data_IF_175629790120
#
_entry.id   IF_175629790120
#
_cell.length_a   1.000
_cell.length_b   1.000
_cell.length_c   1.000
_cell.angle_alpha   90.00
_cell.angle_beta   90.00
_cell.angle_gamma   90.00
#
_symmetry.space_group_name_H-M   'P 1'
#
loop_
_entity.id
_entity.type
_entity.pdbx_description
1 polymer ?
#
# COMPACT_ATOMS: atom_id res chain seq x y z
N UNK A 1 -20.13 31.95 6.74
CA UNK A 1 -19.55 30.23 8.09
C UNK A 1 -18.47 30.49 8.00
N UNK A 2 -17.58 30.72 8.83
CA UNK A 2 -16.32 30.59 8.80
C UNK A 2 -15.95 28.58 9.44
N UNK A 3 -15.61 28.14 8.22
CA UNK A 3 -14.85 26.85 8.42
C UNK A 3 -14.15 26.74 9.83
N UNK A 4 -14.59 25.98 10.77
CA UNK A 4 -13.81 25.52 11.72
C UNK A 4 -12.98 25.13 11.39
N UNK A 5 -11.53 26.21 11.45
CA UNK A 5 -10.38 25.26 11.45
C UNK A 5 -9.89 24.20 12.83
N UNK A 6 -10.20 22.94 12.40
CA UNK A 6 -10.14 22.24 13.52
C UNK A 6 -8.75 21.42 13.26
N UNK A 7 -7.60 21.76 14.08
CA UNK A 7 -6.06 21.09 14.20
C UNK A 7 -6.40 19.87 15.54
N UNK A 8 -5.49 19.67 15.12
CA UNK A 8 -4.52 18.60 16.59
C UNK A 8 -3.11 18.70 16.54
N UNK A 9 -2.84 18.52 17.59
CA UNK A 9 -1.45 19.12 18.25
C UNK A 9 -0.67 20.24 17.56
N UNK A 10 -1.24 21.25 17.44
CA UNK A 10 -1.34 22.40 16.99
C UNK A 10 -0.58 22.75 15.45
N UNK A 11 -0.68 21.83 14.56
CA UNK A 11 -0.02 21.72 13.76
C UNK A 11 -0.88 21.42 12.46
N UNK A 12 -1.36 20.18 12.60
CA UNK A 12 -2.06 19.75 11.27
C UNK A 12 -3.77 19.91 11.61
N UNK A 13 -4.08 20.29 10.41
CA UNK A 13 -5.48 20.61 10.00
C UNK A 13 -5.99 19.34 9.69
N UNK A 14 -7.27 19.14 10.42
CA UNK A 14 -8.32 18.19 9.83
C UNK A 14 -8.90 18.38 8.58
N UNK A 15 -8.83 17.89 7.79
CA UNK A 15 -9.80 17.85 6.37
C UNK A 15 -10.88 16.55 6.52
N UNK A 16 -11.43 16.58 5.62
CA UNK A 16 -12.46 15.34 5.11
C UNK A 16 -12.38 14.23 5.38
N UNK A 17 -13.19 13.55 5.95
CA UNK A 17 -12.77 12.06 6.28
C UNK A 17 -12.36 11.03 5.01
N UNK A 18 -11.83 9.88 4.51
CA UNK A 18 -11.25 9.11 4.17
C UNK A 18 -11.18 7.90 4.11
N UNK A 19 -11.74 7.34 5.31
CA UNK A 19 -12.14 5.83 5.61
C UNK A 19 -12.53 5.95 6.96
N UNK A 20 -12.80 4.52 7.55
CA UNK A 20 -12.81 4.05 8.74
C UNK A 20 -12.11 3.14 9.43
N UNK A 21 -11.36 2.88 10.24
CA UNK A 21 -10.82 2.00 10.83
C UNK A 21 -11.45 1.24 11.78
N UNK A 22 -10.89 0.06 12.27
CA UNK A 22 -11.27 -0.78 13.55
C UNK A 22 -11.52 -0.03 14.50
N UNK A 23 -11.26 0.88 14.80
CA UNK A 23 -11.10 1.43 15.89
C UNK A 23 -11.25 3.06 16.23
N UNK A 24 -11.94 3.72 14.94
CA UNK A 24 -11.81 5.25 14.95
C UNK A 24 -12.26 5.40 12.86
N UNK A 25 -11.97 6.55 13.08
CA UNK A 25 -12.12 7.48 11.96
C UNK A 25 -10.83 8.00 11.17
N UNK A 26 -10.88 7.82 9.85
CA UNK A 26 -9.43 8.24 9.14
C UNK A 26 -9.73 9.71 8.75
N UNK A 27 -8.68 10.79 8.94
CA UNK A 27 -9.58 11.92 7.94
C UNK A 27 -8.01 12.58 7.43
N UNK A 28 -8.16 13.03 6.22
CA UNK A 28 -7.12 13.46 5.35
C UNK A 28 -7.08 14.99 6.06
N UNK A 29 -5.71 15.29 6.28
CA UNK A 29 -5.32 16.15 7.29
C UNK A 29 -3.86 16.97 6.21
N UNK A 30 -3.55 18.01 6.72
CA UNK A 30 -2.57 18.84 5.88
C UNK A 30 -1.63 19.23 7.00
N UNK A 31 -0.51 19.41 7.80
CA UNK A 31 0.85 19.81 8.33
C UNK A 31 1.09 21.53 7.52
N UNK A 32 0.34 22.38 8.77
CA UNK A 32 -0.13 23.83 8.13
C UNK A 32 1.34 24.38 7.94
N UNK A 33 2.33 23.99 9.08
CA UNK A 33 4.08 24.42 8.47
C UNK A 33 4.15 24.21 7.36
N UNK A 34 4.12 22.58 6.62
CA UNK A 34 5.29 22.34 5.70
C UNK A 34 4.23 22.42 4.01
N UNK A 35 2.61 22.46 4.44
CA UNK A 35 1.58 22.28 3.29
C UNK A 35 1.37 20.56 2.93
N UNK A 36 2.31 19.24 3.64
CA UNK A 36 2.28 17.96 3.36
C UNK A 36 0.94 17.22 3.62
N UNK A 37 0.29 16.46 2.77
CA UNK A 37 -1.07 15.94 3.15
C UNK A 37 -0.46 14.74 3.87
N UNK A 38 -0.97 14.13 4.75
CA UNK A 38 -1.09 13.32 6.16
C UNK A 38 -2.80 12.71 6.53
N UNK A 39 -2.98 11.72 7.24
CA UNK A 39 -3.78 10.85 8.16
C UNK A 39 -4.01 11.11 9.28
N UNK A 40 -4.98 11.12 9.51
CA UNK A 40 -5.32 11.36 10.92
C UNK A 40 -6.16 10.09 11.47
N UNK A 41 -6.32 9.31 12.18
CA UNK A 41 -6.79 8.49 12.76
C UNK A 41 -7.26 9.24 14.46
N UNK A 42 -8.55 9.44 14.14
CA UNK A 42 -9.26 9.80 15.62
C UNK A 42 -10.16 8.49 16.27
N UNK A 43 -9.91 8.22 17.98
CA UNK A 43 -10.65 7.66 18.63
C UNK A 43 -11.09 8.41 19.42
N UNK A 44 -12.34 7.98 19.92
CA UNK A 44 -13.11 8.94 20.93
C UNK A 44 -12.42 8.28 22.38
N UNK A 45 -12.45 9.06 23.23
CA UNK A 45 -12.18 9.29 24.71
C UNK A 45 -12.93 7.90 25.42
N UNK A 46 -13.84 8.41 24.75
CA UNK A 46 -15.10 7.27 25.52
C UNK A 46 -15.25 6.28 24.89
N UNK A 47 -14.68 5.76 23.61
CA UNK A 47 -14.79 4.35 23.08
C UNK A 47 -14.40 3.42 24.40
N UNK A 48 -15.58 2.32 24.14
CA UNK A 48 -15.63 1.37 25.07
C UNK A 48 -14.08 0.40 25.59
N UNK A 49 -13.67 0.68 24.18
CA UNK A 49 -11.79 -0.44 24.39
C UNK A 49 -10.92 0.66 23.71
N UNK A 50 -10.41 1.57 23.74
CA UNK A 50 -9.70 2.38 23.55
C UNK A 50 -8.39 1.79 23.53
N UNK A 51 -7.83 1.82 22.02
CA UNK A 51 -6.45 0.99 21.53
C UNK A 51 -5.41 2.14 20.59
N UNK A 52 -5.85 3.07 20.65
CA UNK A 52 -5.31 3.97 19.02
C UNK A 52 -3.69 4.59 20.54
N UNK A 53 -3.71 4.67 21.78
CA UNK A 53 -2.30 4.99 22.06
C UNK A 53 -1.57 3.32 21.68
N UNK A 54 -2.11 2.37 22.05
CA UNK A 54 -1.82 0.96 21.98
C UNK A 54 -1.06 0.94 20.85
N UNK A 55 -1.78 1.11 19.75
CA UNK A 55 -1.49 1.24 18.26
C UNK A 55 -0.02 1.89 17.69
N UNK A 56 -0.14 3.31 18.32
CA UNK A 56 0.90 4.12 18.53
C UNK A 56 2.37 3.71 18.80
N UNK A 57 2.30 3.18 19.95
CA UNK A 57 3.78 2.59 20.88
C UNK A 57 3.89 1.18 19.87
N UNK A 58 2.57 -0.05 19.22
CA UNK A 58 3.37 -0.71 18.18
C UNK A 58 4.39 -0.08 17.11
N UNK A 59 4.00 1.22 16.65
CA UNK A 59 4.34 2.10 15.32
C UNK A 59 5.50 2.07 15.70
N UNK A 60 5.32 2.44 16.57
CA UNK A 60 7.16 3.46 17.50
C UNK A 60 7.99 2.24 17.53
N UNK A 61 7.46 1.26 17.98
CA UNK A 61 8.73 0.35 18.34
C UNK A 61 8.93 -0.63 16.57
N UNK A 62 8.22 -0.41 15.55
CA UNK A 62 8.34 -1.02 14.11
C UNK A 62 8.97 0.30 13.47
N UNK A 63 9.01 1.28 14.24
CA UNK A 63 9.68 2.69 13.06
C UNK A 63 11.24 2.61 12.46
N UNK A 64 11.14 3.03 11.21
CA UNK A 64 12.97 2.68 10.59
C UNK A 64 12.44 1.36 9.90
N UNK A 65 11.55 0.84 9.74
CA UNK A 65 10.57 -0.75 8.81
C UNK A 65 10.26 -0.35 7.60
N UNK A 66 10.94 -0.72 6.82
CA UNK A 66 10.55 -0.73 5.22
C UNK A 66 8.76 -0.90 5.42
N UNK A 67 7.67 -0.16 4.32
CA UNK A 67 6.23 -0.44 4.75
C UNK A 67 5.80 -0.41 6.05
N UNK A 68 6.14 0.54 6.88
CA UNK A 68 5.65 0.97 8.28
C UNK A 68 6.15 2.61 7.98
N UNK A 69 4.43 2.82 7.85
CA UNK A 69 4.11 4.42 7.89
C UNK A 69 4.69 4.90 9.26
N UNK A 70 4.96 6.23 9.14
CA UNK A 70 5.71 7.25 10.28
C UNK A 70 4.82 7.69 11.35
N UNK A 71 4.80 7.64 12.23
CA UNK A 71 3.85 8.26 13.29
C UNK A 71 4.50 9.54 13.64
N UNK A 72 3.40 10.59 13.44
CA UNK A 72 4.62 12.28 13.31
C UNK A 72 4.31 12.76 14.87
N UNK A 73 2.79 12.14 15.27
CA UNK A 73 2.32 12.62 16.71
C UNK A 73 1.33 11.50 16.93
N UNK A 74 1.29 11.60 18.34
CA UNK A 74 0.08 11.23 18.69
C UNK A 74 -0.23 11.77 20.19
N UNK A 75 -1.43 12.28 20.93
CA UNK A 75 -1.94 12.92 21.90
C UNK A 75 -3.38 12.93 21.66
N UNK A 76 -3.75 13.23 23.19
CA UNK A 76 -5.46 13.39 23.43
C UNK A 76 -5.71 15.44 23.19
N UNK A 77 -6.34 15.05 22.45
CA UNK A 77 -7.21 16.76 21.87
C UNK A 77 -9.03 16.53 22.11
N UNK A 78 -9.35 17.10 22.85
CA UNK A 78 -11.02 17.52 23.36
C UNK A 78 -11.13 16.01 23.98
N UNK A 79 -12.26 15.43 23.45
CA UNK A 79 -13.03 14.30 23.39
C UNK A 79 -12.54 12.65 22.69
N UNK A 80 -10.84 13.39 21.97
CA UNK A 80 -10.38 12.33 20.74
C UNK A 80 -8.81 12.39 21.59
N UNK A 81 -7.98 11.03 21.07
CA UNK A 81 -7.17 10.69 20.67
C UNK A 81 -7.45 10.53 19.46
N UNK A 82 -5.81 11.17 19.18
CA UNK A 82 -5.31 11.26 17.54
C UNK A 82 -4.00 10.99 17.49
N UNK A 83 -3.78 10.71 16.29
CA UNK A 83 -2.65 9.81 15.77
C UNK A 83 -2.13 10.46 14.32
N UNK A 84 -1.03 10.75 13.71
CA UNK A 84 -0.99 11.54 12.77
C UNK A 84 0.33 10.47 12.22
N UNK A 85 -0.18 10.09 11.07
CA UNK A 85 0.75 9.35 10.12
C UNK A 85 0.69 9.88 8.91
N UNK A 86 1.59 9.29 8.28
CA UNK A 86 1.96 9.61 6.64
C UNK A 86 0.79 9.12 5.55
N UNK A 87 0.65 9.82 4.82
CA UNK A 87 -0.75 9.97 3.64
C UNK A 87 -0.04 8.41 3.23
N UNK A 88 -0.53 7.69 3.11
CA UNK A 88 -0.50 6.51 1.59
C UNK A 88 -1.62 6.10 0.65
N UNK A 89 -1.19 5.13 -0.16
CA UNK A 89 -2.31 5.30 -1.81
C UNK A 89 -2.96 4.45 -1.64
N UNK A 90 -3.96 4.29 -2.44
CA UNK A 90 -4.91 3.11 -1.96
C UNK A 90 -4.74 1.46 -1.38
N UNK A 91 -5.61 1.49 -0.75
CA UNK A 91 -5.49 -0.46 0.07
C UNK A 91 -5.33 -1.43 -1.24
N UNK A 92 -4.96 -2.51 -1.19
CA UNK A 92 -5.09 -3.50 -2.21
C UNK A 92 -6.26 -4.10 -2.77
N UNK A 93 -7.35 -4.10 -1.63
CA UNK A 93 -8.85 -4.24 -1.62
C UNK A 93 -9.61 -2.87 -2.27
N UNK A 94 -9.27 -2.11 -1.94
CA UNK A 94 -9.70 -0.48 -3.70
C UNK A 94 -8.82 -0.76 -4.80
N UNK A 95 -7.55 -1.33 -4.87
CA UNK A 95 -6.90 -1.90 -6.01
C UNK A 95 -7.70 -3.12 -6.80
N UNK A 96 -7.69 -4.20 -5.86
CA UNK A 96 -8.27 -5.14 -6.26
C UNK A 96 -9.42 -4.86 -6.81
N UNK A 97 -10.28 -3.84 -6.38
CA UNK A 97 -11.87 -3.71 -6.88
C UNK A 97 -11.90 -2.83 -8.13
N UNK A 98 -10.80 -2.27 -8.79
CA UNK A 98 -10.41 -1.13 -9.53
C UNK A 98 -10.02 -2.46 -10.58
N UNK A 99 -9.55 -3.27 -10.44
CA UNK A 99 -9.18 -4.36 -11.14
C UNK A 99 -10.26 -5.66 -11.56
N UNK A 100 -11.51 -4.72 -11.40
CA UNK A 100 -12.48 -6.01 -11.95
C UNK A 100 -12.34 -7.29 -10.34
N UNK A 101 -12.40 -7.20 -9.23
CA UNK A 101 -12.17 -8.38 -8.43
C UNK A 101 -11.12 -9.62 -8.82
N UNK A 102 -9.92 -9.43 -9.90
CA UNK A 102 -9.02 -10.74 -10.19
C UNK A 102 -7.40 -9.63 -10.27
N UNK A 103 -6.56 -10.37 -9.85
CA UNK A 103 -5.60 -10.21 -10.10
C UNK A 103 -4.53 -11.03 -11.14
N UNK A 104 -4.18 -10.63 -12.24
CA UNK A 104 -3.07 -10.95 -12.68
C UNK A 104 -1.92 -12.22 -11.84
N UNK A 105 -1.66 -13.40 -12.21
CA UNK A 105 -0.21 -13.66 -11.56
C UNK A 105 0.40 -13.56 -10.99
N UNK A 106 1.47 -12.44 -12.41
CA UNK A 106 2.21 -11.88 -12.15
C UNK A 106 2.18 -10.52 -10.98
N UNK A 107 0.76 -9.77 -10.22
CA UNK A 107 0.66 -8.75 -9.93
C UNK A 107 0.39 -9.47 -8.11
N UNK A 108 0.11 -10.48 -8.32
CA UNK A 108 -0.02 -11.29 -7.02
C UNK A 108 1.31 -11.94 -6.91
N UNK A 109 2.21 -12.49 -7.75
CA UNK A 109 3.57 -13.22 -7.21
C UNK A 109 4.64 -11.48 -6.88
N UNK A 110 3.98 -10.35 -7.34
CA UNK A 110 5.21 -9.19 -6.82
C UNK A 110 4.65 -8.77 -5.41
N UNK A 111 3.13 -8.68 -5.26
CA UNK A 111 3.02 -8.73 -4.21
C UNK A 111 2.78 -9.39 -2.68
N UNK A 112 3.38 -11.34 -3.62
CA UNK A 112 3.74 -12.13 -2.00
C UNK A 112 4.63 -11.92 -1.68
N UNK A 113 6.20 -11.31 -2.48
CA UNK A 113 7.51 -10.97 -1.94
C UNK A 113 7.42 -9.94 -0.79
N UNK A 114 6.86 -8.98 -1.27
CA UNK A 114 6.82 -7.74 -0.43
C UNK A 114 6.19 -8.40 1.19
N UNK A 115 4.91 -8.93 0.86
CA UNK A 115 3.74 -9.05 1.68
C UNK A 115 4.43 -9.95 2.63
N UNK A 116 5.05 -11.25 2.33
CA UNK A 116 5.90 -12.05 3.34
C UNK A 116 7.00 -10.99 4.06
N UNK A 117 7.57 -10.14 3.13
CA UNK A 117 8.52 -9.08 4.01
C UNK A 117 8.31 -8.46 4.97
N UNK A 118 6.96 -8.27 4.97
CA UNK A 118 6.55 -6.69 6.17
C UNK A 118 6.21 -7.63 7.27
N UNK A 119 5.56 -8.69 7.00
CA UNK A 119 5.39 -9.60 8.16
C UNK A 119 6.34 -10.54 8.52
N UNK A 120 7.31 -10.91 8.19
CA UNK A 120 8.74 -11.18 8.62
C UNK A 120 9.16 -9.92 9.18
N UNK A 121 9.36 -9.16 8.82
CA UNK A 121 9.91 -7.60 9.74
C UNK A 121 8.82 -7.45 10.91
N UNK A 122 7.50 -7.68 11.01
CA UNK A 122 6.94 -7.44 12.07
C UNK A 122 7.00 -8.35 12.88
N UNK A 123 7.35 -10.15 12.71
CA UNK A 123 7.63 -11.11 13.39
C UNK A 123 8.96 -10.25 14.24
N UNK A 124 10.01 -10.04 13.26
CA UNK A 124 11.50 -9.81 13.68
C UNK A 124 11.32 -8.70 14.84
N UNK A 125 10.38 -8.10 15.26
CA UNK A 125 10.12 -7.28 16.33
C UNK A 125 9.35 -7.58 17.38
N UNK A 126 8.76 -8.95 17.37
CA UNK A 126 8.37 -9.76 18.38
C UNK A 126 7.27 -9.68 18.33
N UNK A 127 6.06 -8.65 17.27
CA UNK A 127 4.78 -8.47 17.07
C UNK A 127 4.45 -9.49 16.09
N UNK A 128 3.23 -10.32 16.11
CA UNK A 128 1.83 -10.12 15.43
C UNK A 128 1.22 -9.73 15.37
N UNK A 129 0.59 -9.38 14.16
CA UNK A 129 -0.39 -8.79 13.87
C UNK A 129 -2.18 -8.75 13.63
N UNK A 130 -2.15 -10.59 13.71
CA UNK A 130 -3.50 -10.30 13.68
C UNK A 130 -4.77 -10.39 13.27
N UNK A 131 -4.34 -9.74 12.10
CA UNK A 131 -5.65 -9.12 11.17
C UNK A 131 -5.01 -8.69 9.82
N UNK A 132 -4.98 -9.74 8.87
CA UNK A 132 -3.62 -9.88 7.86
C UNK A 132 -5.24 -10.15 7.26
N UNK A 133 -5.54 -8.74 6.28
CA UNK A 133 -6.94 -8.89 5.03
C UNK A 133 -6.20 -7.80 4.06
N UNK A 134 -6.76 -7.63 2.96
CA UNK A 134 -5.96 -6.98 1.71
C UNK A 134 -6.40 -5.10 2.08
N UNK A 135 -7.36 -4.40 2.76
CA UNK A 135 -7.73 -3.54 3.65
C UNK A 135 -6.29 -3.23 4.42
N UNK A 136 -5.81 -3.77 4.56
CA UNK A 136 -4.19 -3.57 5.89
C UNK A 136 -3.15 -3.23 5.04
N UNK A 137 -3.19 -3.31 3.96
CA UNK A 137 -2.11 -3.26 2.87
C UNK A 137 -2.19 -2.22 1.71
N UNK A 138 -1.73 -0.90 1.93
CA UNK A 138 -1.33 -0.05 1.03
C UNK A 138 0.27 0.76 0.31
N UNK A 139 -0.93 0.79 -1.19
CA UNK A 139 0.60 1.16 -1.96
C UNK A 139 1.15 2.40 -1.04
N UNK A 140 2.06 2.98 -1.82
CA UNK A 140 2.76 4.47 -1.13
C UNK A 140 2.37 5.06 -2.16
N UNK A 141 2.90 6.37 -1.83
CA UNK A 141 2.59 7.87 -3.10
C UNK A 141 3.79 8.02 -3.88
N UNK A 142 3.73 8.54 -4.76
CA UNK A 142 4.50 9.16 -5.45
C UNK A 142 5.91 7.99 -5.84
N UNK A 143 6.90 8.40 -5.98
CA UNK A 143 8.06 7.76 -5.82
C UNK A 143 8.20 6.45 -5.17
N UNK A 144 7.52 6.41 -4.35
CA UNK A 144 6.83 4.52 -3.27
C UNK A 144 5.80 4.24 -3.35
N UNK A 145 5.69 4.64 -4.70
CA UNK A 145 4.29 4.04 -5.57
C UNK A 145 4.24 2.43 -5.94
N UNK A 146 5.33 1.55 -5.63
CA UNK A 146 5.39 0.79 -5.91
C UNK A 146 5.94 -0.23 -4.42
N UNK A 147 5.67 0.43 -3.08
CA UNK A 147 6.45 -0.15 -2.33
C UNK A 147 4.70 -0.42 -1.33
N UNK A 148 4.63 -1.43 -0.98
CA UNK A 148 3.31 -2.12 0.04
C UNK A 148 3.80 -1.65 1.42
N UNK A 149 2.63 -1.37 2.14
CA UNK A 149 2.56 -0.48 3.66
C UNK A 149 1.86 -1.58 4.47
N UNK A 150 1.83 -1.55 5.48
CA UNK A 150 1.56 -1.86 6.24
C UNK A 150 1.00 -1.47 7.56
N UNK A 151 -0.61 -1.15 7.43
CA UNK A 151 -1.21 -0.42 8.68
C UNK A 151 -2.21 -1.37 9.38
N UNK A 152 -2.91 -0.42 10.61
CA UNK A 152 -4.07 -1.09 11.72
C UNK A 152 -3.17 -1.97 12.73
N UNK A 153 -2.08 -1.67 13.41
CA UNK A 153 -1.65 -2.27 14.40
C UNK A 153 -2.80 -2.43 15.75
N UNK A 154 -4.05 -2.24 15.86
CA UNK A 154 -4.73 -2.17 17.10
C UNK A 154 -5.16 -3.76 17.73
N UNK A 155 -4.88 -4.93 16.44
CA UNK A 155 -4.82 -6.11 17.15
C UNK A 155 -3.57 -6.52 16.88
N UNK A 156 -2.31 -6.03 16.90
CA UNK A 156 -1.29 -6.35 17.25
C UNK A 156 -0.84 -6.83 18.55
N UNK A 157 -0.12 -8.00 18.49
CA UNK A 157 0.55 -8.52 19.99
C UNK A 157 2.00 -9.12 19.87
N UNK A 158 2.30 -8.87 21.11
CA UNK A 158 3.77 -9.78 21.29
C UNK A 158 3.70 -10.87 21.19
N UNK A 159 4.70 -11.52 20.97
CA UNK A 159 4.02 -13.00 20.64
C UNK A 159 5.53 -14.03 21.52
N UNK A 160 6.53 -12.87 21.98
CA UNK A 160 7.59 -13.00 22.96
C UNK A 160 8.40 -11.99 23.35
N UNK A 161 9.00 -12.37 24.55
CA UNK A 161 9.84 -11.37 24.91
C UNK A 161 10.57 -10.80 23.81
N UNK A 162 10.50 -9.38 23.86
CA UNK A 162 12.10 -8.66 22.69
C UNK A 162 13.56 -8.46 23.61
N UNK A 163 13.42 -9.27 24.38
CA UNK A 163 15.11 -9.21 25.24
C UNK A 163 15.62 -10.78 24.84
N UNK A 164 14.95 -11.72 25.63
CA UNK A 164 15.02 -12.96 26.05
C UNK A 164 14.31 -13.92 24.74
N UNK A 165 13.48 -13.49 23.85
CA UNK A 165 13.25 -14.22 22.86
C UNK A 165 12.30 -15.31 23.17
N UNK A 166 12.53 -15.32 24.35
CA UNK A 166 11.01 -16.54 24.94
C UNK A 166 9.33 -16.07 24.67
N UNK A 167 9.34 -17.58 23.80
CA UNK A 167 8.03 -17.36 23.46
C UNK A 167 6.57 -17.05 24.53
N UNK A 168 5.53 -17.00 23.91
CA UNK A 168 4.52 -16.77 24.63
C UNK A 168 3.52 -17.71 24.93
N UNK A 169 3.48 -18.61 25.83
CA UNK A 169 2.79 -20.19 25.90
C UNK A 169 1.45 -20.36 25.34
N UNK A 170 1.36 -21.57 24.69
CA UNK A 170 0.07 -22.25 24.15
C UNK A 170 -1.13 -22.13 25.10
N UNK A 171 -2.02 -21.73 24.37
CA UNK A 171 -3.41 -21.10 25.30
C UNK A 171 -5.01 -21.37 24.24
N UNK A 172 -6.10 -22.53 24.57
CA UNK A 172 -7.16 -22.32 24.10
C UNK A 172 -8.27 -21.52 24.79
N UNK A 173 -9.32 -21.64 23.96
CA UNK A 173 -10.43 -20.94 24.57
C UNK A 173 -10.24 -19.34 24.25
N UNK A 174 -9.84 -18.80 22.86
CA UNK A 174 -9.79 -17.76 23.07
C UNK A 174 -10.75 -16.93 21.74
N UNK A 175 -11.36 -16.35 21.83
CA UNK A 175 -12.16 -15.53 20.94
C UNK A 175 -11.61 -15.15 19.67
N UNK A 176 -12.29 -15.32 18.70
CA UNK A 176 -12.03 -15.21 17.65
C UNK A 176 -11.75 -13.56 17.31
N UNK A 177 -10.52 -13.42 17.18
CA UNK A 177 -9.66 -12.03 16.85
C UNK A 177 -9.74 -11.95 15.47
N UNK A 178 -9.62 -10.42 14.46
CA UNK A 178 -9.66 -10.41 12.87
C UNK A 178 -10.71 -10.52 12.43
N UNK A 179 -10.43 -10.60 11.20
CA UNK A 179 -11.67 -10.86 10.15
C UNK A 179 -11.82 -12.42 9.77
N UNK A 180 -12.69 -12.96 10.42
CA UNK A 180 -12.88 -13.96 9.91
C UNK A 180 -12.60 -14.98 8.61
N UNK A 181 -12.89 -14.07 7.53
CA UNK A 181 -12.68 -14.45 6.14
C UNK A 181 -11.03 -15.13 5.61
N UNK A 182 -10.35 -14.50 6.67
CA UNK A 182 -8.80 -14.64 6.34
C UNK A 182 -8.42 -15.54 8.10
N UNK A 183 -8.74 -15.29 8.88
CA UNK A 183 -8.24 -16.19 10.08
C UNK A 183 -7.82 -17.17 9.64
N UNK A 184 -6.91 -18.00 10.49
CA UNK A 184 -6.24 -19.19 10.93
C UNK A 184 -7.11 -20.30 11.00
N UNK A 185 -7.23 -20.98 10.30
CA UNK A 185 -7.92 -22.44 10.95
C UNK A 185 -7.84 -22.46 12.76
N UNK A 186 -6.75 -22.54 13.43
CA UNK A 186 -6.54 -22.17 14.71
C UNK A 186 -7.37 -21.34 15.32
N UNK A 187 -7.18 -19.76 14.80
CA UNK A 187 -7.81 -18.93 15.24
C UNK A 187 -9.02 -19.12 15.19
N UNK A 188 -10.06 -19.93 14.57
CA UNK A 188 -11.59 -20.32 14.25
C UNK A 188 -11.59 -21.56 15.49
N UNK A 189 -10.19 -22.13 15.62
CA UNK A 189 -10.50 -23.23 16.63
C UNK A 189 -10.54 -22.69 18.21
N UNK A 190 -10.34 -21.54 18.37
CA UNK A 190 -9.72 -20.44 19.81
C UNK A 190 -8.45 -20.69 20.36
N UNK A 191 -7.51 -21.01 19.37
CA UNK A 191 -5.79 -21.49 20.07
C UNK A 191 -5.09 -19.76 19.40
N UNK A 192 -4.68 -19.65 20.55
CA UNK A 192 -3.82 -18.30 20.65
C UNK A 192 -3.28 -18.24 19.28
N UNK A 193 -3.16 -17.01 18.80
CA UNK A 193 -2.64 -16.86 17.55
C UNK A 193 -0.84 -16.54 17.71
N UNK A 194 -0.09 -16.82 16.88
CA UNK A 194 1.47 -17.01 16.58
C UNK A 194 1.38 -16.32 15.18
N UNK A 195 2.99 -16.79 15.24
CA UNK A 195 3.50 -16.27 13.44
C UNK A 195 2.93 -17.17 12.24
N UNK A 196 2.52 -18.20 12.73
CA UNK A 196 2.05 -19.22 11.81
C UNK A 196 0.34 -18.51 11.30
N UNK A 197 -0.44 -18.11 12.37
CA UNK A 197 -1.74 -17.87 11.70
C UNK A 197 -1.55 -16.63 10.91
N UNK A 198 -0.80 -15.93 11.41
CA UNK A 198 -0.29 -14.14 10.50
C UNK A 198 -0.05 -15.00 8.92
N UNK A 199 0.58 -15.81 8.81
CA UNK A 199 1.18 -16.60 7.20
C UNK A 199 0.38 -17.43 6.56
N UNK A 200 -0.62 -18.50 7.64
CA UNK A 200 -1.56 -19.14 6.91
C UNK A 200 -3.00 -17.63 6.10
N UNK A 201 -3.00 -16.88 7.29
CA UNK A 201 -4.45 -15.78 6.97
C UNK A 201 -3.81 -14.85 5.73
N UNK A 202 -2.31 -14.72 5.42
CA UNK A 202 -1.48 -14.34 4.23
C UNK A 202 -1.62 -15.37 2.80
N UNK A 203 -1.62 -16.14 2.95
CA UNK A 203 -1.84 -17.51 1.96
C UNK A 203 -3.64 -17.10 1.49
N UNK A 204 -4.70 -17.28 2.42
CA UNK A 204 -5.25 -16.88 1.72
C UNK A 204 -6.30 -15.53 1.20
N UNK A 205 -5.65 -14.73 1.79
CA UNK A 205 -5.25 -13.21 0.79
C UNK A 205 -5.03 -13.49 -0.30
N UNK A 206 -3.77 -14.38 -0.48
CA UNK A 206 -2.83 -14.05 -2.18
C UNK A 206 -4.02 -15.05 -2.76
N UNK A 207 -4.48 -16.21 -2.46
CA UNK A 207 -5.75 -16.85 -2.96
C UNK A 207 -7.25 -15.74 -3.43
N UNK A 208 -7.33 -15.49 -2.45
CA UNK A 208 -8.46 -14.75 -2.66
C UNK A 208 -7.94 -13.46 -3.72
N UNK A 209 -7.07 -12.89 -4.05
CA UNK A 209 -6.39 -12.21 -5.49
C UNK A 209 -6.48 -13.01 -6.33
N UNK A 210 -6.50 -14.10 -6.48
CA UNK A 210 -5.95 -14.98 -8.08
C UNK A 210 -7.47 -15.70 -8.46
N UNK A 211 -8.77 -15.86 -7.16
CA UNK A 211 -9.89 -16.19 -7.51
C UNK A 211 -10.97 -15.59 -7.58
N UNK A 212 -10.73 -14.05 -6.79
CA UNK A 212 -11.68 -13.60 -7.08
C UNK A 212 -12.52 -13.25 -5.66
N UNK A 213 -12.86 -14.55 -5.29
CA UNK A 213 -13.38 -15.10 -4.20
C UNK A 213 -12.78 -16.15 -3.54
N UNK A 214 -13.02 -16.29 -1.82
CA UNK A 214 -12.86 -17.73 -1.76
C UNK A 214 -14.49 -18.31 -0.85
N UNK A 215 -13.95 -19.99 -0.89
CA UNK A 215 -15.10 -20.64 -0.88
C UNK A 215 -16.14 -20.97 0.31
N UNK A 216 -16.01 -20.01 1.12
CA UNK A 216 -16.40 -19.59 2.14
C UNK A 216 -16.83 -18.31 2.65
N UNK A 217 -17.02 -17.25 1.33
CA UNK A 217 -17.60 -15.82 1.71
C UNK A 217 -19.25 -16.76 0.86
N UNK A 218 -20.31 -15.49 1.32
CA UNK A 218 -21.69 -15.27 0.89
C UNK A 218 -22.56 -16.62 2.14
N UNK A 219 -21.77 -17.07 3.00
CA UNK A 219 -22.67 -18.23 3.77
C UNK A 219 -23.99 -17.26 4.43
N UNK A 220 -24.79 -17.62 4.77
CA UNK A 220 -25.86 -17.79 5.07
C UNK A 220 -25.76 -17.35 6.69
N UNK A 221 -26.50 -16.75 7.63
CA UNK A 221 -26.34 -17.71 9.07
C UNK A 221 -27.23 -16.74 9.62
N UNK A 222 -27.49 -17.03 10.95
CA UNK A 222 -28.89 -15.68 11.43
C UNK A 222 -28.54 -15.07 12.50
N UNK A 223 -27.29 -15.59 13.06
CA UNK A 223 -26.06 -14.77 14.11
C UNK A 223 -24.91 -14.99 13.61
N UNK A 224 -24.10 -13.71 13.96
CA UNK A 224 -22.50 -13.90 13.87
C UNK A 224 -22.19 -14.70 14.03
N UNK A 225 -22.39 -15.36 15.63
CA UNK A 225 -21.43 -16.93 15.86
C UNK A 225 -21.70 -18.03 14.66
N UNK A 226 -22.70 -18.22 14.55
CA UNK A 226 -23.22 -18.94 13.57
C UNK A 226 -22.83 -19.34 11.97
N UNK A 227 -22.56 -18.09 11.70
CA UNK A 227 -21.68 -17.03 10.25
C UNK A 227 -20.30 -18.28 10.48
N UNK A 228 -19.65 -17.45 11.67
CA UNK A 228 -18.47 -17.67 12.32
C UNK A 228 -18.12 -19.44 11.78
N UNK A 229 -19.15 -20.34 12.81
CA UNK A 229 -19.05 -21.31 12.70
C UNK A 229 -19.14 -22.45 11.67
N UNK A 230 -19.85 -21.43 10.37
CA UNK A 230 -19.91 -21.75 8.72
C UNK A 230 -18.53 -21.29 7.93
N UNK A 231 -18.30 -20.62 8.51
CA UNK A 231 -16.81 -20.41 8.12
C UNK A 231 -15.58 -21.23 8.42
N UNK A 232 -15.64 -21.75 9.17
CA UNK A 232 -14.82 -22.32 10.09
C UNK A 232 -14.68 -23.77 9.43
N UNK A 233 -16.04 -24.65 9.53
CA UNK A 233 -16.35 -25.41 8.94
C UNK A 233 -16.28 -26.12 7.36
N UNK A 234 -16.18 -24.70 6.30
CA UNK A 234 -16.42 -24.99 5.58
C UNK A 234 -14.73 -24.68 5.03
N UNK A 235 -13.70 -23.75 5.41
CA UNK A 235 -12.16 -23.97 5.73
C UNK A 235 -11.44 -25.56 6.04
N UNK A 236 -12.46 -25.86 7.17
CA UNK A 236 -11.63 -27.38 7.70
C UNK A 236 -12.25 -28.01 6.94
N UNK A 237 -12.85 -28.64 6.16
CA UNK A 237 -13.71 -29.58 5.13
C UNK A 237 -13.41 -29.30 3.50
N UNK A 238 -12.62 -28.25 3.38
CA UNK A 238 -11.96 -27.55 1.84
C UNK A 238 -10.40 -28.24 1.98
N UNK A 239 -9.84 -29.46 1.93
CA UNK A 239 -8.44 -29.84 1.10
C UNK A 239 -7.35 -28.32 0.43
N UNK A 240 -6.57 -28.50 1.00
CA UNK A 240 -5.71 -27.42 0.10
C UNK A 240 -5.10 -27.91 -1.30
N UNK A 241 -5.67 -28.63 -1.60
CA UNK A 241 -5.66 -29.19 -2.98
C UNK A 241 -6.76 -28.83 -4.12
N UNK A 242 -8.41 -28.78 -3.27
CA UNK A 242 -9.25 -28.11 -3.73
C UNK A 242 -9.43 -26.95 -3.91
N UNK A 243 -8.79 -26.20 -2.80
CA UNK A 243 -8.96 -24.69 -2.80
C UNK A 243 -7.91 -23.83 -3.63
N UNK A 244 -6.85 -24.61 -3.53
CA UNK A 244 -5.49 -24.37 -5.17
C UNK A 244 -5.90 -24.92 -6.38
N UNK A 245 -6.69 -25.52 -6.52
CA UNK A 245 -7.59 -25.65 -7.90
C UNK A 245 -7.47 -25.48 -8.90
N UNK A 246 -6.62 -25.12 -9.81
CA UNK A 246 -6.23 -24.85 -11.19
C UNK A 246 -5.38 -23.15 -11.37
N UNK A 247 -4.90 -23.22 -10.08
CA UNK A 247 -3.54 -22.36 -9.59
C UNK A 247 -2.12 -22.85 -9.48
N UNK A 248 -1.01 -22.49 -9.44
CA UNK A 248 0.17 -23.18 -9.63
C UNK A 248 0.29 -23.52 -8.40
N UNK A 249 1.29 -24.61 -7.97
CA UNK A 249 1.00 -25.69 -6.90
C UNK A 249 1.87 -25.08 -5.56
N UNK A 250 2.71 -23.84 -6.36
CA UNK A 250 3.13 -23.06 -5.34
C UNK A 250 2.29 -22.28 -3.81
N UNK A 251 0.83 -21.90 -4.29
CA UNK A 251 -0.32 -21.60 -3.55
C UNK A 251 -0.14 -22.72 -2.35
N UNK A 252 0.12 -24.03 -2.73
CA UNK A 252 -0.54 -25.38 -1.92
C UNK A 252 0.89 -25.73 -0.86
N UNK A 253 1.73 -25.70 -1.74
CA UNK A 253 2.65 -25.85 -0.99
C UNK A 253 2.82 -24.49 0.57
N UNK A 254 2.95 -23.59 -0.43
CA UNK A 254 3.03 -22.63 1.00
C UNK A 254 1.87 -22.30 1.94
N UNK A 255 0.53 -22.84 1.73
CA UNK A 255 -0.45 -23.40 2.76
C UNK A 255 -0.57 -24.60 3.69
N UNK A 256 0.31 -25.67 2.95
CA UNK A 256 0.46 -26.87 3.68
C UNK A 256 1.67 -26.76 4.82
N UNK A 257 2.59 -26.14 4.12
CA UNK A 257 3.77 -25.74 4.73
C UNK A 257 3.34 -24.76 6.12
N UNK A 258 2.54 -23.34 5.97
CA UNK A 258 2.19 -22.10 7.07
C UNK A 258 0.92 -23.27 7.88
N UNK A 259 0.41 -24.08 7.34
CA UNK A 259 -0.55 -25.43 8.38
C UNK A 259 0.41 -26.38 9.52
N UNK A 260 1.88 -26.59 8.56
CA UNK A 260 2.30 -27.53 9.43
C UNK A 260 3.72 -27.13 10.41
N UNK A 261 3.85 -25.69 10.63
CA UNK A 261 4.18 -25.00 11.26
C UNK A 261 3.71 -25.52 13.41
N UNK A 262 4.49 -25.60 13.79
CA UNK A 262 4.38 -25.82 15.15
C UNK A 262 3.89 -24.22 15.80
N UNK A 263 3.32 -24.12 17.30
CA UNK A 263 3.03 -22.98 17.42
C UNK A 263 4.07 -21.74 17.75
N UNK A 264 5.43 -22.42 18.06
CA UNK A 264 6.01 -21.84 18.44
C UNK A 264 7.58 -21.99 17.15
N UNK A 265 6.98 -22.29 16.47
CA UNK A 265 8.27 -22.38 15.05
C UNK A 265 8.41 -21.01 14.86
N UNK A 266 9.56 -20.80 14.12
CA UNK A 266 10.05 -19.71 13.29
C UNK A 266 9.75 -19.91 11.43
N UNK A 267 8.55 -19.25 11.19
CA UNK A 267 8.49 -19.64 10.18
C UNK A 267 9.70 -19.01 8.94
N UNK A 268 10.22 -20.20 7.80
CA UNK A 268 11.20 -20.00 6.98
C UNK A 268 10.63 -18.81 6.37
N UNK A 269 10.78 -17.58 6.14
CA UNK A 269 10.05 -16.67 5.45
C UNK A 269 11.05 -16.93 3.83
N UNK A 270 12.07 -16.75 4.01
CA UNK A 270 13.23 -17.39 2.71
C UNK A 270 12.64 -17.83 1.84
N UNK A 271 12.55 -19.49 2.57
CA UNK A 271 12.12 -20.70 1.57
C UNK A 271 10.58 -20.37 1.27
N UNK A 272 9.14 -19.45 1.67
CA UNK A 272 8.61 -19.47 1.09
C UNK A 272 8.24 -17.99 0.47
N UNK A 273 9.30 -16.60 0.05
CA UNK A 273 9.29 -15.86 -0.91
C UNK A 273 10.09 -16.53 -1.84
N UNK A 274 10.90 -17.83 -1.91
CA UNK A 274 11.82 -18.57 -3.11
C UNK A 274 10.46 -19.26 -3.91
N UNK A 275 9.83 -19.55 -3.46
CA UNK A 275 8.90 -20.70 -4.12
C UNK A 275 8.42 -19.62 -5.30
N UNK A 276 7.83 -18.59 -4.54
CA UNK A 276 7.15 -17.57 -5.40
C UNK A 276 7.88 -16.86 -6.48
N UNK A 277 9.34 -16.48 -5.90
CA UNK A 277 10.56 -16.05 -7.06
C UNK A 277 10.41 -16.76 -7.86
N UNK A 278 10.96 -18.26 -7.86
CA UNK A 278 11.11 -19.31 -8.38
C UNK A 278 9.74 -19.49 -9.81
N UNK A 279 8.71 -19.53 -9.26
CA UNK A 279 7.51 -19.31 -10.21
C UNK A 279 7.58 -18.44 -11.19
N UNK A 280 7.97 -17.45 -10.72
CA UNK A 280 7.77 -16.20 -11.12
C UNK A 280 8.84 -15.93 -12.31
N UNK A 281 10.15 -16.33 -12.28
CA UNK A 281 10.95 -16.57 -13.35
C UNK A 281 10.35 -17.66 -14.23
N UNK A 282 9.98 -18.59 -13.48
CA UNK A 282 9.58 -19.91 -14.64
C UNK A 282 8.44 -19.38 -15.29
N UNK A 283 7.50 -18.57 -14.97
CA UNK A 283 6.42 -17.61 -16.23
C UNK A 283 6.91 -16.51 -16.61
N UNK A 284 8.34 -16.50 -16.66
CA UNK A 284 8.74 -15.58 -17.74
C UNK A 284 8.26 -14.05 -17.28
N UNK A 285 8.27 -13.92 -16.34
CA UNK A 285 7.83 -12.93 -15.70
C UNK A 285 8.92 -11.52 -15.78
N UNK A 286 8.82 -10.01 -15.54
CA UNK A 286 9.49 -9.09 -15.51
C UNK A 286 9.48 -8.60 -14.47
N UNK A 287 10.58 -8.53 -13.62
CA UNK A 287 10.39 -8.04 -12.08
C UNK A 287 10.38 -6.13 -12.55
N UNK A 288 9.44 -5.87 -12.78
CA UNK A 288 9.31 -4.30 -13.43
C UNK A 288 8.89 -3.36 -12.85
N UNK A 289 7.92 -3.72 -11.21
CA UNK A 289 6.91 -3.56 -10.72
C UNK A 289 5.90 -2.87 -10.83
N UNK A 290 5.58 -3.04 -12.57
CA UNK A 290 4.29 -3.22 -13.38
C UNK A 290 2.94 -3.66 -12.75
N UNK A 291 2.41 -3.29 -11.86
CA UNK A 291 1.23 -4.26 -11.16
C UNK A 291 0.10 -3.89 -12.41
N UNK A 292 -1.36 -4.87 -12.23
CA UNK A 292 -2.66 -4.50 -12.98
C UNK A 292 -2.97 -3.38 -12.81
N UNK A 293 -3.05 -2.35 -11.92
CA UNK A 293 -3.85 -1.48 -11.70
C UNK A 293 -2.94 -0.17 -12.44
N UNK A 294 -1.73 -0.38 -12.76
CA UNK A 294 -0.97 0.34 -13.47
C UNK A 294 -1.21 0.36 -15.06
N UNK A 295 -1.61 -0.79 -15.60
CA UNK A 295 -1.84 -1.36 -16.68
C UNK A 295 -3.15 -0.59 -16.99
N UNK A 296 -4.18 -0.86 -16.25
CA UNK A 296 -5.24 -0.51 -16.27
C UNK A 296 -5.52 0.84 -15.96
N UNK A 297 -5.30 1.68 -15.66
CA UNK A 297 -4.92 3.00 -15.36
C UNK A 297 -4.26 3.87 -16.69
N UNK A 298 -3.38 3.18 -17.10
CA UNK A 298 -2.77 3.76 -18.74
C UNK A 298 -3.83 3.30 -19.67
N UNK A 299 -4.39 1.94 -19.76
CA UNK A 299 -5.53 1.71 -21.00
C UNK A 299 -6.48 2.61 -21.06
N UNK A 300 -7.44 3.32 -19.41
CA UNK A 300 -8.40 3.98 -19.13
C UNK A 300 -7.89 5.23 -19.63
N UNK A 301 -6.65 5.96 -19.42
CA UNK A 301 -6.11 6.86 -19.92
C UNK A 301 -6.43 7.32 -21.10
N UNK A 302 -5.93 6.33 -21.71
CA UNK A 302 -5.37 6.17 -23.34
C UNK A 302 -7.17 6.28 -24.36
N UNK A 303 -7.73 5.75 -23.62
CA UNK A 303 -8.84 5.38 -24.54
C UNK A 303 -10.00 7.04 -23.87
N UNK A 304 -10.10 7.33 -22.52
CA UNK A 304 -10.62 8.59 -22.23
C UNK A 304 -9.93 10.29 -23.39
N UNK A 305 -8.61 9.89 -23.46
CA UNK A 305 -7.25 10.70 -24.93
C UNK A 305 -8.18 10.60 -26.14
N UNK A 306 -8.61 9.39 -26.51
CA UNK A 306 -9.16 9.12 -27.67
C UNK A 306 -10.29 9.28 -28.20
N UNK A 307 -11.20 9.22 -27.16
CA UNK A 307 -12.95 9.55 -26.61
C UNK A 307 -12.97 11.38 -26.79
N UNK A 308 -11.74 11.95 -26.04
CA UNK A 308 -12.15 13.31 -26.14
C UNK A 308 -11.33 13.77 -27.85
N UNK A 309 -10.28 13.24 -28.36
CA UNK A 309 -10.38 12.94 -29.37
C UNK A 309 -11.29 13.14 -30.79
N UNK A 310 -12.01 12.10 -30.66
CA UNK A 310 -13.37 11.49 -31.63
C UNK A 310 -14.29 12.53 -31.39
N UNK A 311 -14.54 13.06 -30.41
CA UNK A 311 -15.65 14.51 -30.01
C UNK A 311 -15.12 15.49 -30.59
N UNK A 312 -13.83 15.73 -31.12
CA UNK A 312 -13.77 17.15 -31.76
C UNK A 312 -14.60 16.92 -33.14
N UNK A 313 -15.52 18.24 -32.92
CA UNK A 313 -16.23 18.04 -34.10
C UNK A 313 -15.87 18.74 -35.57
N UNK A 314 -15.46 18.00 -36.37
CA UNK A 314 -14.47 18.36 -37.75
C UNK A 314 -15.30 19.99 -38.17
N UNK A 315 -16.49 20.59 -37.52
CA UNK A 315 -17.10 21.73 -37.82
C UNK A 315 -16.50 22.77 -36.74
N UNK A 316 -15.76 22.60 -35.87
CA UNK A 316 -15.30 23.67 -34.65
C UNK A 316 -13.86 24.02 -35.30
N UNK A 317 -12.81 22.81 -35.93
CA UNK A 317 -12.00 23.32 -36.78
C UNK A 317 -11.97 24.19 -38.04
N UNK A 318 -13.50 23.62 -38.84
CA UNK A 318 -13.48 24.45 -39.74
C UNK A 318 -13.99 25.69 -39.41
N UNK A 319 -14.57 26.32 -38.49
CA UNK A 319 -15.09 27.66 -37.87
C UNK A 319 -13.63 28.49 -37.43
N UNK A 320 -12.30 27.84 -37.09
CA UNK A 320 -11.52 27.99 -36.17
C UNK A 320 -10.50 28.86 -37.81
N UNK A 321 -11.05 28.02 -38.91
CA UNK A 321 -9.57 27.96 -39.90
C UNK A 321 -10.26 29.40 -40.86
N UNK A 322 -11.68 29.15 -40.74
CA UNK A 322 -12.41 30.15 -41.61
C UNK A 322 -12.43 31.61 -40.99
N UNK A 323 -12.44 31.54 -39.27
CA UNK A 323 -12.08 33.00 -39.12
C UNK A 323 -10.76 33.27 -39.21
N UNK A 324 -9.60 32.48 -39.57
CA UNK A 324 -8.08 33.12 -39.51
C UNK A 324 -8.18 33.59 -41.25
N UNK A 325 -8.97 32.99 -42.24
CA UNK A 325 -8.87 33.21 -43.60
C UNK A 325 -9.72 34.83 -43.77
N UNK A 326 -10.80 35.04 -42.59
CA UNK A 326 -11.63 36.17 -43.07
C UNK A 326 -10.13 37.51 -42.06
N UNK A 327 -9.38 37.33 -41.53
CA UNK A 327 -8.53 38.49 -40.85
C UNK A 327 -7.84 38.92 -41.81
N UNK A 328 -7.46 37.93 -43.14
CA UNK A 328 -6.45 38.22 -44.11
C UNK A 328 -7.09 39.07 -45.18
N UNK A 329 -8.11 39.33 -45.45
CA UNK A 329 -8.68 39.98 -46.50
C UNK A 329 -9.59 41.50 -45.73
N UNK A 330 -9.81 41.95 -45.08
CA UNK A 330 -9.97 42.85 -44.66
C UNK A 330 -8.65 44.02 -43.80
N UNK A 331 -8.18 44.55 -44.86
CA UNK A 331 -6.69 45.38 -44.10
C UNK A 331 -6.07 45.56 -45.24
N UNK A 332 -6.68 46.26 -46.33
CA UNK A 332 -5.70 46.86 -47.53
C UNK A 332 -6.03 48.21 -48.14
N UNK A 333 -5.36 49.56 -47.79
CA UNK A 333 -5.59 50.60 -48.57
C UNK A 333 -6.20 51.72 -47.21
N UNK A 334 -5.99 52.87 -47.12
CA UNK A 334 -4.69 53.56 -47.63
C UNK A 334 -4.25 55.14 -46.36
N UNK A 335 -2.83 54.68 -46.02
CA UNK A 335 -2.39 56.26 -46.38
C UNK A 335 -1.06 55.77 -46.13
N UNK A 336 0.32 56.07 -47.36
CA UNK A 336 1.53 56.28 -47.27
C UNK A 336 1.74 57.63 -47.01
N UNK A 337 3.07 58.16 -47.42
CA UNK A 337 4.09 58.02 -46.53
C UNK A 337 5.11 59.01 -45.73
N UNK A 338 6.40 58.51 -44.63
CA UNK A 338 7.53 59.13 -45.02
C UNK A 338 8.67 58.31 -44.21
N UNK A 339 9.71 58.99 -44.56
CA UNK A 339 10.90 58.44 -44.86
C UNK A 339 11.78 57.81 -43.90
N UNK A 340 12.81 56.86 -43.73
CA UNK A 340 13.71 56.18 -43.87
C UNK A 340 14.92 57.36 -43.49
N UNK A 341 15.64 57.73 -42.17
CA UNK A 341 16.86 56.62 -42.33
C UNK A 341 17.76 55.59 -41.14
N UNK A 342 18.03 54.78 -42.22
CA UNK A 342 19.45 53.77 -41.40
C UNK A 342 20.28 54.16 -40.58
N UNK A 343 20.86 53.17 -39.87
CA UNK A 343 22.59 53.14 -39.57
C UNK A 343 22.08 51.79 -38.24
N UNK A 344 22.81 50.74 -38.48
CA UNK A 344 24.31 50.39 -38.48
C UNK A 344 24.86 50.11 -37.14
N UNK A 345 25.03 49.05 -36.57
CA UNK A 345 26.54 48.48 -35.74
C UNK A 345 25.79 47.50 -34.31
N UNK A 346 25.88 46.00 -34.94
CA UNK A 346 27.49 45.33 -34.72
C UNK A 346 28.35 45.76 -34.01
N UNK A 347 28.27 44.33 -32.69
CA UNK A 347 29.88 43.85 -32.26
C UNK A 347 29.23 42.66 -31.58
N UNK A 348 29.46 41.29 -31.92
CA UNK A 348 30.65 40.15 -31.12
C UNK A 348 30.78 40.09 -29.92
N UNK A 349 29.90 38.85 -29.62
CA UNK A 349 30.73 37.44 -29.56
C UNK A 349 32.50 37.15 -29.27
N UNK A 350 32.51 36.29 -28.68
CA UNK A 350 33.80 35.57 -27.82
C UNK A 350 34.39 35.58 -26.60
N UNK A 351 34.42 35.00 -25.49
CA UNK A 351 34.80 33.21 -26.05
C UNK A 351 35.88 33.21 -24.99
N UNK A 352 35.67 31.31 -24.85
CA UNK A 352 36.96 30.52 -23.91
C UNK A 352 37.33 31.00 -22.37
N UNK A 353 37.79 30.35 -21.85
CA UNK A 353 38.26 28.89 -21.58
C UNK A 353 38.78 28.36 -20.22
N UNK A 354 39.25 27.09 -20.24
CA UNK A 354 39.94 26.11 -19.01
C UNK A 354 38.64 26.16 -17.80
N UNK A 355 38.97 24.52 -17.57
CA UNK A 355 39.99 23.76 -17.57
C UNK A 355 40.06 23.85 -15.84
N UNK A 356 39.83 22.62 -14.75
CA UNK A 356 40.77 21.89 -14.51
C UNK A 356 39.80 21.14 -13.13
N UNK A 357 40.23 19.51 -13.14
CA UNK A 357 40.65 18.71 -12.22
C UNK A 357 39.34 18.03 -11.45
N UNK A 358 39.07 16.87 -11.98
CA UNK A 358 38.39 16.31 -10.48
C UNK A 358 39.17 15.67 -9.78
N UNK A 359 39.02 14.94 -8.24
CA UNK A 359 40.06 13.99 -8.24
C UNK A 359 39.52 12.66 -7.89
N UNK A 360 40.24 12.05 -8.14
CA UNK A 360 40.18 10.31 -8.50
C UNK A 360 40.43 9.75 -7.16
N UNK A 361 40.41 9.33 -5.78
CA UNK A 361 40.37 8.54 -5.04
C UNK A 361 40.31 6.65 -4.85
N UNK A 362 41.62 6.31 -5.05
CA UNK A 362 41.64 4.83 -4.93
C UNK A 362 42.94 4.28 -4.66
N UNK A 363 43.28 3.59 -3.70
CA UNK A 363 44.80 3.00 -3.33
C UNK A 363 45.35 3.54 -1.81
N UNK A 364 45.85 3.25 -1.12
CA UNK A 364 46.45 1.60 -0.47
C UNK A 364 46.09 1.38 0.82
N UNK A 365 45.98 -0.04 1.03
CA UNK A 365 47.04 -1.53 1.59
C UNK A 365 47.70 -0.74 2.78
N UNK A 366 47.49 -1.89 3.73
CA UNK A 366 48.29 -2.46 4.61
C UNK A 366 47.82 -2.72 5.59
N UNK A 367 47.40 -3.73 6.75
CA UNK A 367 48.43 -4.67 7.02
C UNK A 367 49.13 -4.72 7.91
N UNK A 368 48.77 -5.40 9.49
CA UNK A 368 49.40 -5.95 10.61
C UNK A 368 48.16 -5.69 11.85
N UNK A 369 48.29 -6.38 12.59
CA UNK A 369 48.23 -7.87 13.41
C UNK A 369 47.76 -8.19 14.65
N UNK A 370 47.12 -9.36 14.91
CA UNK A 370 46.93 -9.36 16.08
C UNK A 370 46.71 -8.97 17.40
N UNK A 371 46.03 -9.02 17.88
CA UNK A 371 45.70 -10.10 19.42
C UNK A 371 44.15 -9.91 19.66
#
# INVERSE_FOLDING_TARGET
MTTMDLRVGNKYRIGRKIGSGSFGDIYLGTNIISGEEIAIKLESVKAKHPQLEYEARVYKSLAGGVGIPFVRWFGTECDYNAMVLDLLGPSLEDLFNFCNRKFSLKTVLLLADQLISRIEYIHAKSFIHRDIKPDNFLMGIGKRGNQVNVIDFGLAKKYRDPKTHFHIPYRENKNLTGTARYASINTHLGVEQSRRDDMESLGYVMLYFCRGSLPWQGLKAATKKQKYDRIMEKKMTTPTEVLCRGFPNEFAIYLNYTRSLRFDDKPDYSYLRKIFRDLFVREGFQYDYVFDWTVYKYQKNAQAIAQAAGQANPEDDEKARASRTNAATAGQSAAKPNAIPSTRRKMLERGSGAGVDTPDTNRAIGGSDRM
#
